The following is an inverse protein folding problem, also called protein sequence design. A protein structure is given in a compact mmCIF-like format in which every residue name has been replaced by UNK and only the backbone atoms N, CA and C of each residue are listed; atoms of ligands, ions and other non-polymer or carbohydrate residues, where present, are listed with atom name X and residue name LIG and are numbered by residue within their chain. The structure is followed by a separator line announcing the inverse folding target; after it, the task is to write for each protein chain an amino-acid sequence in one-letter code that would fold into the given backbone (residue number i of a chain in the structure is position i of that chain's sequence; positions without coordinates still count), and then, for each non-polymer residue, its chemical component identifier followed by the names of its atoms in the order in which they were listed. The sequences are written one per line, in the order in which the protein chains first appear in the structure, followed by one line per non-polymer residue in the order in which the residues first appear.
data_IF_751150264156
#
_entry.id   IF_751150264156
#
_cell.length_a   1.000
_cell.length_b   1.000
_cell.length_c   1.000
_cell.angle_alpha   90.00
_cell.angle_beta   90.00
_cell.angle_gamma   90.00
#
_symmetry.space_group_name_H-M   'P 1'
#
loop_
_entity.id
_entity.type
_entity.pdbx_description
1 polymer ?
#
# COMPACT_ATOMS: atom_id res chain seq x y z
N UNK A 1 17.28 -25.50 -18.81
CA UNK A 1 17.78 -24.20 -17.84
C UNK A 1 16.67 -24.03 -16.94
N UNK A 2 17.23 -23.58 -15.70
CA UNK A 2 16.38 -23.78 -14.82
C UNK A 2 14.83 -22.73 -14.64
N UNK A 3 14.55 -21.63 -15.84
CA UNK A 3 13.55 -21.15 -16.29
C UNK A 3 12.36 -22.11 -16.38
N UNK A 4 13.08 -23.22 -17.32
CA UNK A 4 11.67 -23.98 -18.77
C UNK A 4 11.41 -24.99 -17.23
N UNK A 5 12.06 -25.68 -16.73
CA UNK A 5 11.75 -26.70 -15.71
C UNK A 5 10.67 -26.32 -14.68
N UNK A 6 10.94 -25.05 -14.47
CA UNK A 6 10.14 -24.60 -13.02
C UNK A 6 8.66 -23.91 -13.68
N UNK A 7 8.76 -23.74 -14.70
CA UNK A 7 7.37 -23.10 -15.49
C UNK A 7 6.32 -24.23 -16.20
N UNK A 8 6.97 -25.06 -15.90
CA UNK A 8 6.15 -26.03 -16.94
C UNK A 8 4.72 -26.90 -16.31
N UNK A 9 4.76 -26.54 -15.07
CA UNK A 9 3.78 -27.00 -14.02
C UNK A 9 3.03 -25.07 -13.28
N UNK A 10 1.20 -25.27 -13.27
CA UNK A 10 0.78 -24.13 -13.42
C UNK A 10 0.75 -24.00 -11.58
N UNK A 11 1.62 -22.81 -11.09
CA UNK A 11 1.65 -22.35 -9.87
C UNK A 11 0.36 -21.82 -9.34
N UNK A 12 -0.48 -21.65 -8.45
CA UNK A 12 -0.92 -21.30 -7.44
C UNK A 12 -0.91 -19.58 -7.20
N UNK A 13 0.00 -19.61 -6.86
CA UNK A 13 0.96 -17.92 -6.65
C UNK A 13 2.32 -17.63 -7.24
N UNK A 14 2.57 -16.48 -6.98
CA UNK A 14 3.57 -15.89 -7.66
C UNK A 14 4.95 -15.87 -6.36
N UNK A 15 4.52 -16.01 -4.91
CA UNK A 15 5.35 -16.30 -4.06
C UNK A 15 5.80 -17.61 -4.15
N UNK A 16 4.78 -18.85 -4.38
CA UNK A 16 5.23 -20.67 -4.41
C UNK A 16 5.85 -20.48 -5.82
N UNK A 17 5.96 -19.51 -6.84
CA UNK A 17 6.80 -19.64 -7.74
C UNK A 17 8.38 -19.22 -7.61
N UNK A 18 8.28 -18.22 -7.14
CA UNK A 18 9.96 -17.83 -6.35
C UNK A 18 10.33 -18.44 -5.37
N UNK A 19 9.48 -18.85 -4.03
CA UNK A 19 10.42 -20.04 -3.57
C UNK A 19 10.72 -21.47 -3.94
N UNK A 20 10.18 -21.56 -4.87
CA UNK A 20 10.78 -23.07 -6.08
C UNK A 20 11.69 -22.61 -6.32
N UNK A 21 11.52 -21.92 -7.18
CA UNK A 21 12.70 -21.24 -8.16
C UNK A 21 14.19 -20.94 -7.15
N UNK A 22 14.11 -20.68 -6.01
CA UNK A 22 14.89 -20.28 -5.14
C UNK A 22 15.43 -21.23 -4.87
N UNK A 23 14.90 -22.49 -4.17
CA UNK A 23 15.07 -24.00 -3.87
C UNK A 23 16.01 -24.98 -4.67
N UNK A 24 15.10 -24.68 -6.06
CA UNK A 24 15.84 -25.02 -6.82
C UNK A 24 17.27 -24.56 -7.56
N UNK A 25 17.95 -23.19 -7.15
CA UNK A 25 18.99 -22.43 -7.98
C UNK A 25 19.67 -22.91 -6.35
N UNK A 26 19.55 -23.28 -5.32
CA UNK A 26 20.18 -23.47 -3.87
C UNK A 26 21.02 -24.63 -4.53
N UNK A 27 19.96 -25.70 -4.63
CA UNK A 27 20.60 -27.13 -5.21
C UNK A 27 21.12 -26.68 -6.19
N UNK A 28 20.71 -26.65 -7.18
CA UNK A 28 21.52 -26.89 -8.61
C UNK A 28 22.94 -25.79 -8.84
N UNK A 29 22.91 -24.73 -7.84
CA UNK A 29 24.29 -24.08 -8.07
C UNK A 29 24.92 -24.51 -6.62
N UNK A 30 24.91 -25.64 -5.94
CA UNK A 30 25.60 -25.62 -4.51
C UNK A 30 25.65 -24.50 -3.75
N UNK A 31 24.49 -23.65 -3.67
CA UNK A 31 24.64 -22.46 -3.35
C UNK A 31 24.37 -22.64 -1.50
N UNK A 32 24.50 -21.53 -0.74
CA UNK A 32 24.27 -21.65 0.67
C UNK A 32 23.32 -21.12 1.09
N UNK A 33 22.94 -19.87 0.33
CA UNK A 33 21.55 -19.57 0.22
C UNK A 33 21.24 -19.08 -1.23
N UNK A 34 20.12 -18.60 -1.72
CA UNK A 34 19.63 -18.29 -2.70
C UNK A 34 18.09 -17.42 -2.51
N UNK A 35 18.02 -16.67 -3.33
CA UNK A 35 16.75 -15.73 -3.24
C UNK A 35 16.30 -15.15 -4.76
N UNK A 36 15.30 -15.08 -4.65
CA UNK A 36 14.21 -15.16 -5.91
C UNK A 36 13.25 -14.00 -6.03
N UNK A 37 13.26 -12.98 -6.83
CA UNK A 37 12.03 -12.02 -6.55
C UNK A 37 11.54 -11.72 -8.24
N UNK A 38 10.33 -12.06 -8.23
CA UNK A 38 9.35 -12.18 -9.29
C UNK A 38 8.46 -11.08 -9.31
N UNK A 39 8.00 -9.95 -9.91
CA UNK A 39 7.54 -8.79 -10.26
C UNK A 39 6.62 -9.15 -11.56
N UNK A 40 5.22 -9.34 -11.60
CA UNK A 40 4.17 -9.15 -12.33
C UNK A 40 3.14 -8.66 -12.65
N UNK A 41 2.88 -7.92 -13.60
CA UNK A 41 1.78 -6.80 -13.93
C UNK A 41 0.07 -7.81 -14.48
N UNK A 42 -0.75 -7.66 -13.31
CA UNK A 42 -1.77 -8.66 -13.18
C UNK A 42 -3.00 -7.86 -13.33
N UNK A 43 -3.72 -7.96 -14.49
CA UNK A 43 -5.13 -7.52 -14.68
C UNK A 43 -6.11 -7.39 -13.87
N UNK A 44 -7.13 -6.69 -13.01
CA UNK A 44 -7.62 -6.85 -12.28
C UNK A 44 -8.85 -6.05 -12.52
N UNK A 45 -10.29 -7.07 -12.67
CA UNK A 45 -11.45 -6.28 -13.13
C UNK A 45 -11.71 -5.64 -11.96
N UNK A 46 -12.21 -4.35 -11.91
CA UNK A 46 -12.97 -3.31 -11.04
C UNK A 46 -14.57 -2.93 -11.62
N UNK A 47 -15.19 -2.29 -10.65
CA UNK A 47 -16.41 -1.47 -11.03
C UNK A 47 -16.36 -0.07 -10.28
N UNK A 48 -16.54 0.37 -11.50
CA UNK A 48 -16.30 2.33 -11.19
C UNK A 48 -17.37 2.57 -10.21
N UNK A 49 -17.06 3.61 -9.48
CA UNK A 49 -17.92 4.02 -8.18
C UNK A 49 -19.30 4.60 -7.96
N UNK A 50 -19.18 5.23 -9.49
CA UNK A 50 -20.86 5.74 -9.58
C UNK A 50 -21.59 5.22 -10.61
N UNK A 51 -20.82 5.08 -11.25
CA UNK A 51 -21.89 4.61 -12.83
C UNK A 51 -21.88 2.93 -12.79
N UNK A 52 -21.28 2.02 -12.39
CA UNK A 52 -20.95 0.46 -12.26
C UNK A 52 -20.32 -0.14 -12.99
N UNK A 53 -19.73 0.88 -13.92
CA UNK A 53 -19.01 -0.08 -15.23
C UNK A 53 -18.12 -0.89 -14.74
N UNK A 54 -17.82 -1.87 -15.45
CA UNK A 54 -16.54 -2.57 -15.58
C UNK A 54 -15.49 -2.05 -16.18
N UNK A 55 -13.97 -2.26 -15.48
CA UNK A 55 -12.42 -1.50 -15.61
C UNK A 55 -11.88 -2.49 -15.25
N UNK A 56 -10.45 -2.67 -16.20
CA UNK A 56 -9.48 -3.48 -15.96
C UNK A 56 -8.33 -2.59 -15.34
N UNK A 57 -8.02 -2.62 -14.25
CA UNK A 57 -6.80 -1.94 -14.00
C UNK A 57 -5.57 -3.36 -13.56
N UNK A 58 -3.75 -2.19 -14.25
CA UNK A 58 -2.92 -3.15 -13.96
C UNK A 58 -2.36 -2.78 -12.02
N UNK A 59 -2.28 -4.06 -11.60
CA UNK A 59 -1.34 -3.86 -10.66
C UNK A 59 0.05 -4.85 -10.69
N UNK A 60 0.79 -4.58 -9.81
CA UNK A 60 1.80 -5.42 -9.66
C UNK A 60 1.97 -6.17 -8.72
N UNK A 61 2.32 -7.82 -9.03
CA UNK A 61 2.13 -8.56 -7.81
C UNK A 61 3.69 -8.81 -7.82
N UNK A 62 3.95 -9.13 -6.45
CA UNK A 62 5.63 -9.42 -5.73
C UNK A 62 5.34 -10.30 -5.24
N UNK A 63 6.58 -11.69 -6.00
CA UNK A 63 6.46 -12.92 -5.32
C UNK A 63 7.75 -12.82 -4.71
N UNK A 64 8.55 -13.06 -3.41
CA UNK A 64 9.83 -13.48 -3.23
C UNK A 64 9.76 -14.64 -2.46
N UNK A 65 10.56 -15.20 -3.10
CA UNK A 65 11.38 -16.47 -2.51
C UNK A 65 12.39 -16.91 -2.21
N UNK A 66 12.95 -17.39 -0.84
CA UNK A 66 14.30 -17.31 -0.20
C UNK A 66 14.59 -18.86 0.16
N UNK A 67 15.61 -19.54 -0.01
CA UNK A 67 16.20 -20.84 0.02
C UNK A 67 17.50 -20.75 0.56
N UNK A 68 17.11 -21.43 2.12
CA UNK A 68 18.95 -21.89 2.84
C UNK A 68 18.84 -23.33 3.20
N UNK A 69 19.78 -23.85 3.56
CA UNK A 69 20.06 -25.23 4.05
C UNK A 69 18.69 -25.17 5.28
N UNK A 70 17.69 -24.14 6.18
CA UNK A 70 17.20 -24.26 7.23
C UNK A 70 15.63 -24.26 6.26
N UNK A 71 15.56 -24.05 5.38
CA UNK A 71 14.13 -24.31 4.32
C UNK A 71 14.23 -22.84 3.42
N UNK A 72 12.55 -23.11 3.15
CA UNK A 72 12.37 -22.03 2.75
C UNK A 72 11.38 -20.77 2.59
N UNK A 73 11.94 -19.53 2.71
CA UNK A 73 10.65 -18.62 3.20
C UNK A 73 10.58 -17.82 1.91
N UNK A 74 9.11 -17.26 2.03
CA UNK A 74 8.09 -16.84 0.99
C UNK A 74 7.42 -15.20 1.60
N UNK A 75 7.47 -14.33 0.54
CA UNK A 75 6.46 -13.22 0.57
C UNK A 75 5.50 -12.61 -0.34
N UNK A 76 4.65 -13.02 -0.62
CA UNK A 76 3.91 -11.97 -0.92
C UNK A 76 3.74 -10.61 -1.19
N UNK A 77 3.57 -9.76 -2.00
CA UNK A 77 3.62 -8.25 -2.03
C UNK A 77 2.71 -7.71 -3.23
N UNK A 78 2.31 -6.72 -3.05
CA UNK A 78 1.57 -5.91 -4.27
C UNK A 78 2.14 -4.37 -4.17
N UNK A 79 2.35 -3.93 -5.39
CA UNK A 79 2.59 -2.66 -5.44
C UNK A 79 1.28 -1.43 -6.57
N UNK A 80 1.01 -0.94 -5.69
CA UNK A 80 -0.50 -0.18 -6.23
C UNK A 80 -0.53 1.72 -6.31
N UNK A 81 -0.79 2.09 -7.43
CA UNK A 81 -1.41 3.27 -7.32
C UNK A 81 -2.29 3.56 -7.08
N UNK A 82 -2.71 5.22 -6.58
CA UNK A 82 -3.60 5.61 -5.99
C UNK A 82 -3.51 7.12 -5.96
N UNK A 83 -4.40 7.99 -5.32
CA UNK A 83 -4.34 9.09 -5.20
C UNK A 83 -4.15 9.61 -3.98
N UNK A 84 -3.58 10.63 -3.44
CA UNK A 84 -2.81 11.57 -2.25
C UNK A 84 -3.45 12.72 -2.51
N UNK A 85 -4.09 13.24 -1.24
CA UNK A 85 -4.22 14.66 -1.06
C UNK A 85 -3.81 15.52 0.17
N UNK A 86 -2.79 16.46 -0.18
CA UNK A 86 -2.10 17.17 1.45
C UNK A 86 -3.17 17.88 2.12
N UNK A 87 -2.62 16.94 3.42
CA UNK A 87 -3.53 17.53 4.58
C UNK A 87 -2.96 18.74 4.98
N UNK A 88 -1.94 19.04 5.26
CA UNK A 88 -1.13 20.92 5.52
C UNK A 88 -1.84 21.84 4.11
N UNK A 89 -1.50 21.53 3.44
CA UNK A 89 -1.91 22.57 1.94
C UNK A 89 -3.64 22.76 1.77
N UNK A 90 -4.15 21.97 2.33
CA UNK A 90 -5.88 22.15 2.55
C UNK A 90 -6.09 22.59 3.70
N UNK A 91 -5.44 22.55 5.09
CA UNK A 91 -5.29 23.48 6.28
C UNK A 91 -5.03 24.67 5.49
N UNK A 92 -4.15 24.89 5.38
CA UNK A 92 -3.56 25.93 4.82
C UNK A 92 -5.04 27.06 3.97
N UNK A 93 -5.30 26.46 2.95
CA UNK A 93 -6.41 26.67 2.06
C UNK A 93 -7.68 26.95 2.73
N UNK A 94 -8.15 26.42 3.74
CA UNK A 94 -9.24 26.50 4.21
C UNK A 94 -9.26 27.56 5.50
N UNK A 95 -7.92 27.69 6.14
CA UNK A 95 -7.69 29.06 6.54
C UNK A 95 -7.77 30.11 6.05
N UNK A 96 -7.07 30.27 4.97
CA UNK A 96 -7.31 31.42 3.99
C UNK A 96 -8.86 31.68 3.33
N UNK A 97 -9.28 30.93 3.06
CA UNK A 97 -10.72 30.82 2.47
C UNK A 97 -11.79 31.40 3.78
N UNK A 98 -11.30 30.83 5.05
CA UNK A 98 -12.26 31.68 6.11
C UNK A 98 -12.09 33.02 6.30
N UNK A 99 -10.63 33.51 6.54
CA UNK A 99 -10.39 34.82 6.53
C UNK A 99 -11.12 35.14 5.46
N UNK A 100 -11.06 35.01 4.09
CA UNK A 100 -12.00 35.83 2.65
C UNK A 100 -13.64 35.50 3.28
N UNK A 101 -14.23 35.01 3.89
CA UNK A 101 -15.48 35.00 4.04
C UNK A 101 -15.61 36.00 4.86
N UNK A 102 -15.23 36.23 6.17
CA UNK A 102 -15.10 37.05 7.45
C UNK A 102 -15.00 38.52 6.24
N UNK A 103 -14.20 38.48 5.59
CA UNK A 103 -13.51 40.08 4.42
C UNK A 103 -14.93 40.21 3.47
N UNK A 104 -15.39 38.85 3.66
CA UNK A 104 -16.87 39.35 2.58
C UNK A 104 -18.08 39.46 3.52
N UNK A 105 -18.29 39.87 4.92
CA UNK A 105 -19.03 39.92 5.83
C UNK A 105 -19.70 38.57 6.20
N UNK A 106 -19.49 37.57 6.18
CA UNK A 106 -20.23 36.18 6.61
C UNK A 106 -19.61 36.18 8.48
N UNK A 107 -20.85 35.72 8.60
CA UNK A 107 -20.46 34.97 10.39
C UNK A 107 -19.23 33.82 10.20
N UNK A 108 -18.67 34.32 11.49
CA UNK A 108 -17.39 32.83 11.85
C UNK A 108 -18.68 31.21 11.93
N UNK A 109 -19.83 31.71 12.35
CA UNK A 109 -20.66 30.66 12.14
C UNK A 109 -21.00 29.76 10.52
N UNK A 110 -21.54 30.89 9.95
CA UNK A 110 -21.87 31.06 8.57
C UNK A 110 -20.28 30.20 7.63
N UNK A 111 -19.51 30.86 7.87
CA UNK A 111 -18.36 30.61 6.95
C UNK A 111 -17.73 29.33 7.71
N UNK A 112 -17.95 28.41 8.93
CA UNK A 112 -17.72 26.80 9.15
C UNK A 112 -18.35 25.49 8.37
N UNK A 113 -19.81 26.94 8.21
CA UNK A 113 -20.76 25.78 7.99
C UNK A 113 -20.28 25.79 6.35
N UNK A 114 -20.02 26.71 5.52
CA UNK A 114 -19.96 26.91 4.34
C UNK A 114 -18.22 26.19 3.87
N UNK A 115 -17.69 25.61 4.80
CA UNK A 115 -16.25 25.20 4.65
C UNK A 115 -16.35 23.50 5.24
N UNK A 116 -17.71 23.55 6.02
CA UNK A 116 -18.15 21.98 6.04
C UNK A 116 -18.35 21.08 4.79
N UNK A 117 -19.60 22.01 3.78
CA UNK A 117 -20.12 21.33 2.69
C UNK A 117 -19.28 21.32 1.60
N UNK A 118 -17.90 22.76 1.06
CA UNK A 118 -17.44 22.39 0.00
C UNK A 118 -16.47 21.71 0.31
N UNK A 119 -15.78 20.77 -0.09
CA UNK A 119 -14.57 20.02 -0.27
C UNK A 119 -13.28 21.34 -0.36
N UNK A 120 -11.90 21.12 0.62
CA UNK A 120 -11.22 21.87 0.91
C UNK A 120 -9.96 21.40 -0.67
N UNK A 121 -9.94 22.48 -1.21
CA UNK A 121 -8.71 22.62 -1.99
C UNK A 121 -7.59 22.02 -1.64
N UNK A 122 -6.77 21.44 -2.34
CA UNK A 122 -5.31 21.13 -1.47
C UNK A 122 -4.39 20.22 -3.26
N UNK A 123 -3.00 20.55 -3.33
CA UNK A 123 -2.61 19.62 -4.39
C UNK A 123 -2.58 18.66 -3.82
N UNK A 124 -2.55 17.41 -4.94
CA UNK A 124 -3.24 16.15 -5.22
C UNK A 124 -1.76 15.61 -6.16
N UNK A 125 -1.58 14.56 -5.70
CA UNK A 125 -0.65 13.64 -6.69
C UNK A 125 -1.00 12.05 -6.95
N UNK A 126 -0.25 11.23 -7.81
CA UNK A 126 -0.40 10.19 -7.80
C UNK A 126 0.88 9.80 -6.53
N UNK A 127 -0.01 8.18 -6.06
CA UNK A 127 1.13 7.69 -4.85
C UNK A 127 1.11 6.28 -5.42
N UNK A 128 2.05 5.89 -4.85
CA UNK A 128 2.30 4.17 -5.07
C UNK A 128 2.19 3.47 -3.37
N UNK A 129 1.52 2.86 -3.44
CA UNK A 129 1.75 1.99 -2.16
C UNK A 129 2.35 0.74 -2.36
N UNK A 130 2.89 0.04 -1.37
CA UNK A 130 3.70 -1.43 -1.35
C UNK A 130 3.19 -2.09 -0.21
N UNK A 131 3.33 -3.38 -0.35
CA UNK A 131 3.05 -4.13 0.87
C UNK A 131 3.43 -5.23 0.72
N UNK A 132 3.71 -6.08 1.59
CA UNK A 132 4.84 -7.14 1.37
C UNK A 132 4.20 -7.66 3.05
N UNK A 133 3.95 -9.47 2.47
CA UNK A 133 3.68 -9.92 4.04
C UNK A 133 4.56 -11.25 3.37
N UNK A 134 5.29 -11.41 4.22
CA UNK A 134 6.14 -12.52 4.66
C UNK A 134 5.23 -13.38 6.11
N UNK A 135 4.66 -14.55 5.25
CA UNK A 135 4.17 -16.07 6.12
C UNK A 135 3.78 -17.23 5.56
N UNK A 136 3.76 -18.27 6.49
CA UNK A 136 3.64 -19.37 6.05
C UNK A 136 1.83 -19.55 5.72
N UNK A 137 0.92 -18.59 5.98
CA UNK A 137 -0.16 -18.71 5.64
C UNK A 137 -0.25 -18.21 4.36
N UNK A 138 -1.08 -18.77 3.88
CA UNK A 138 -1.89 -18.10 2.14
C UNK A 138 -2.34 -16.62 1.98
N UNK A 139 -2.04 -15.68 2.02
CA UNK A 139 -2.54 -14.55 1.72
C UNK A 139 -2.73 -13.90 -0.06
N UNK A 140 -4.27 -13.60 0.07
CA UNK A 140 -4.92 -13.27 -1.50
C UNK A 140 -4.42 -11.71 -1.78
N UNK A 141 -3.37 -11.98 -2.91
CA UNK A 141 -3.20 -10.33 -3.30
C UNK A 141 -4.01 -9.34 -3.53
N UNK A 142 -5.23 -10.19 -4.03
CA UNK A 142 -6.49 -9.15 -4.24
C UNK A 142 -6.28 -8.51 -2.95
N UNK A 143 -6.47 -8.78 -1.72
CA UNK A 143 -6.80 -8.39 -0.51
C UNK A 143 -6.15 -7.45 0.12
N UNK A 144 -4.61 -7.60 -0.06
CA UNK A 144 -3.50 -6.52 -0.26
C UNK A 144 -3.74 -5.44 -0.51
N UNK A 145 -4.13 -5.95 -2.38
CA UNK A 145 -4.38 -4.24 -3.22
C UNK A 145 -5.43 -3.76 -2.66
N UNK A 146 -6.74 -3.97 -1.98
CA UNK A 146 -7.39 -3.47 -1.41
C UNK A 146 -7.25 -2.65 -0.15
N UNK A 147 -6.20 -3.46 0.71
CA UNK A 147 -5.89 -2.69 1.90
C UNK A 147 -4.63 -1.28 1.47
N UNK A 148 -4.20 -1.72 0.68
CA UNK A 148 -3.18 -0.47 -0.43
C UNK A 148 -4.13 0.42 -0.65
N UNK A 149 -4.98 0.47 -1.41
CA UNK A 149 -6.29 1.72 -1.82
C UNK A 149 -7.11 2.11 -1.10
N UNK A 150 -7.33 1.43 0.12
CA UNK A 150 -7.74 2.30 1.03
C UNK A 150 -7.27 2.82 1.85
N UNK A 151 -5.63 2.75 2.03
CA UNK A 151 -5.39 3.67 2.88
C UNK A 151 -4.82 4.47 2.07
N UNK A 152 -4.53 4.90 0.90
CA UNK A 152 -4.28 6.08 0.27
C UNK A 152 -5.75 7.46 0.13
N UNK A 153 -5.82 8.29 -0.04
CA UNK A 153 -7.17 9.27 -0.51
C UNK A 153 -8.19 8.94 -1.08
N UNK A 154 -7.20 8.16 -2.22
CA UNK A 154 -8.57 7.63 -2.84
C UNK A 154 -8.07 6.49 -3.94
N UNK A 155 -8.47 5.54 -4.30
CA UNK A 155 -8.56 4.70 -5.67
C UNK A 155 -8.17 5.11 -6.79
N UNK A 156 -7.29 5.22 -7.85
CA UNK A 156 -7.75 5.63 -9.03
C UNK A 156 -8.13 4.30 -10.67
N UNK A 157 -8.73 4.56 -11.38
CA UNK A 157 -9.17 4.00 -12.55
C UNK A 157 -8.94 3.88 -13.49
N UNK A 158 -8.86 3.27 -14.59
CA UNK A 158 -8.35 3.23 -15.86
C UNK A 158 -9.44 4.03 -16.69
N UNK A 159 -10.26 3.91 -16.35
CA UNK A 159 -11.92 4.29 -17.45
C UNK A 159 -12.76 4.97 -16.02
N UNK A 160 -12.99 6.23 -16.35
CA UNK A 160 -14.18 7.29 -15.62
C UNK A 160 -15.23 7.69 -16.22
N UNK A 161 -16.23 8.05 -15.91
CA UNK A 161 -17.15 8.95 -16.35
C UNK A 161 -17.32 9.83 -15.49
N UNK A 162 -17.64 11.26 -15.74
CA UNK A 162 -18.20 12.51 -15.20
C UNK A 162 -18.47 12.02 -13.31
N UNK A 163 -19.53 11.04 -13.28
CA UNK A 163 -19.51 10.62 -11.96
C UNK A 163 -18.36 10.38 -10.98
N UNK A 164 -17.88 9.20 -11.95
CA UNK A 164 -16.85 9.05 -11.16
C UNK A 164 -15.53 9.45 -11.36
N UNK A 165 -15.53 10.25 -11.93
CA UNK A 165 -14.37 11.54 -11.67
C UNK A 165 -14.51 12.16 -11.10
N UNK A 166 -15.90 13.00 -10.63
CA UNK A 166 -16.45 13.86 -9.49
C UNK A 166 -16.18 12.69 -7.75
N UNK A 167 -16.92 11.72 -8.21
CA UNK A 167 -16.57 10.68 -6.64
C UNK A 167 -15.11 10.80 -6.05
N UNK A 168 -14.16 10.42 -7.34
CA UNK A 168 -12.50 10.26 -6.95
C UNK A 168 -12.12 11.73 -6.81
N UNK A 169 -12.67 12.98 -7.01
CA UNK A 169 -11.88 13.86 -6.66
C UNK A 169 -12.26 14.64 -4.93
N UNK A 170 -13.79 14.25 -5.23
CA UNK A 170 -14.20 14.76 -3.54
C UNK A 170 -13.72 13.63 -2.55
N UNK A 171 -13.63 12.37 -3.03
CA UNK A 171 -12.85 10.98 -2.00
C UNK A 171 -12.02 11.55 -1.27
N UNK A 172 -10.53 12.27 -2.32
CA UNK A 172 -10.07 12.35 -2.46
C UNK A 172 -9.44 13.74 -1.18
N UNK A 173 -10.73 14.60 -1.58
CA UNK A 173 -9.88 15.61 -0.85
C UNK A 173 -10.85 16.30 0.35
N UNK A 174 -11.56 14.68 0.47
CA UNK A 174 -12.11 14.83 2.21
C UNK A 174 -11.51 13.77 3.19
N UNK A 175 -10.08 13.10 2.15
CA UNK A 175 -9.44 12.16 2.96
C UNK A 175 -8.19 12.21 3.10
N UNK A 176 -8.00 13.51 2.96
CA UNK A 176 -6.25 13.70 2.61
C UNK A 176 -5.71 13.22 3.73
N UNK A 177 -4.09 12.43 3.26
CA UNK A 177 -3.05 11.37 3.47
C UNK A 177 -1.77 11.68 2.91
N UNK A 178 -1.12 12.27 4.56
CA UNK A 178 0.42 11.96 4.23
C UNK A 178 1.09 10.80 4.27
N UNK A 179 2.00 10.44 3.71
CA UNK A 179 2.67 9.28 3.44
C UNK A 179 2.93 8.61 4.52
N UNK A 180 2.91 9.01 6.08
CA UNK A 180 2.64 8.16 7.16
C UNK A 180 1.77 7.62 7.36
N UNK A 181 0.60 8.58 7.09
CA UNK A 181 -0.70 7.92 7.74
C UNK A 181 -1.07 6.66 6.55
N UNK A 182 -0.67 7.12 4.88
CA UNK A 182 -1.17 5.73 3.86
C UNK A 182 -0.40 4.95 4.82
N UNK A 183 0.93 4.75 5.33
CA UNK A 183 1.72 3.30 6.36
C UNK A 183 1.36 3.19 7.46
N UNK A 184 0.87 3.47 8.38
CA UNK A 184 0.10 3.34 9.43
C UNK A 184 -1.20 2.75 8.86
N UNK A 185 -2.08 3.10 8.08
CA UNK A 185 -3.37 2.52 7.53
C UNK A 185 -2.94 1.10 7.26
N UNK A 186 -1.90 0.90 6.61
CA UNK A 186 -1.79 -0.38 5.41
C UNK A 186 -1.80 -1.61 6.63
N UNK A 187 -0.65 -1.05 7.46
CA UNK A 187 -0.09 -1.73 8.90
C UNK A 187 -1.57 -2.10 9.47
N UNK A 188 -2.13 -1.16 10.01
CA UNK A 188 -3.28 -0.95 10.87
C UNK A 188 -4.07 -1.96 10.51
N UNK A 189 -4.18 -2.27 9.14
CA UNK A 189 -5.61 -2.87 8.47
C UNK A 189 -4.77 -4.39 8.05
N UNK A 190 -3.43 -4.97 8.30
CA UNK A 190 -3.13 -6.03 8.07
C UNK A 190 -2.88 -6.51 9.84
N UNK A 191 -2.74 -5.99 10.67
CA UNK A 191 -3.13 -5.98 12.23
C UNK A 191 -4.59 -6.66 12.84
N UNK A 192 -5.45 -5.94 12.30
CA UNK A 192 -6.78 -5.76 12.45
C UNK A 192 -7.63 -7.04 11.26
N UNK A 193 -7.27 -7.17 9.90
CA UNK A 193 -7.95 -8.27 9.02
C UNK A 193 -7.33 -9.23 9.27
N UNK A 194 -6.02 -9.79 9.64
CA UNK A 194 -5.61 -10.67 9.29
C UNK A 194 -4.72 -10.75 11.42
N UNK A 195 -5.79 -11.23 11.97
CA UNK A 195 -5.29 -11.48 13.98
C UNK A 195 -4.53 -12.99 13.86
N UNK A 196 -4.68 -13.54 13.55
CA UNK A 196 -4.04 -15.09 13.53
C UNK A 196 -3.10 -15.11 13.11
N UNK A 197 -2.22 -14.24 12.26
CA UNK A 197 -1.06 -14.27 11.53
C UNK A 197 -0.21 -14.77 12.60
N UNK A 198 0.53 -15.67 12.91
CA UNK A 198 2.13 -15.70 13.45
C UNK A 198 2.71 -14.29 13.76
N UNK A 199 3.46 -13.85 15.16
CA UNK A 199 3.90 -12.87 15.52
C UNK A 199 5.29 -13.06 14.85
N UNK A 200 5.53 -14.05 14.21
CA UNK A 200 6.62 -13.73 13.39
C UNK A 200 6.48 -13.51 11.71
N UNK A 201 5.20 -13.07 11.17
CA UNK A 201 5.44 -12.76 10.48
C UNK A 201 5.75 -11.51 9.89
N UNK A 202 6.44 -11.59 8.34
CA UNK A 202 7.45 -10.26 8.63
C UNK A 202 6.20 -9.37 7.56
N UNK A 203 5.98 -7.85 8.02
CA UNK A 203 5.00 -6.73 7.01
C UNK A 203 6.11 -5.95 6.73
N UNK A 204 6.47 -5.05 5.52
CA UNK A 204 6.33 -4.08 5.05
C UNK A 204 5.43 -2.95 4.49
N UNK A 205 5.25 -2.17 5.05
CA UNK A 205 4.35 -1.02 3.95
C UNK A 205 5.20 0.46 3.73
N UNK A 206 4.99 0.77 2.58
CA UNK A 206 5.36 2.05 1.72
C UNK A 206 4.46 2.77 0.98
N UNK A 207 4.91 3.73 1.15
CA UNK A 207 4.20 4.50 0.52
C UNK A 207 5.01 5.86 0.01
N UNK A 208 5.03 6.17 -1.66
CA UNK A 208 6.12 6.97 -2.25
C UNK A 208 4.71 7.90 -2.71
N UNK A 209 4.87 9.18 -2.72
CA UNK A 209 4.06 10.33 -3.29
C UNK A 209 5.20 10.90 -4.18
N UNK A 210 4.51 10.91 -5.64
CA UNK A 210 5.35 11.72 -6.65
C UNK A 210 4.62 13.33 -6.69
N UNK A 211 5.29 14.24 -5.65
CA UNK A 211 4.96 15.05 -5.59
C UNK A 211 4.51 16.50 -6.60
N UNK A 212 3.17 16.81 -6.24
CA UNK A 212 2.95 17.75 -7.99
C UNK A 212 3.50 19.44 -7.28
N UNK A 213 3.90 19.77 -6.07
CA UNK A 213 4.53 21.11 -6.40
C UNK A 213 5.50 21.23 -5.66
N UNK A 214 6.15 20.32 -5.14
CA UNK A 214 7.88 20.02 -4.90
C UNK A 214 8.62 18.97 -6.25
N UNK A 215 9.88 19.82 -6.01
CA UNK A 215 10.72 18.55 -6.88
C UNK A 215 11.31 17.29 -6.58
N UNK A 216 11.30 17.47 -5.56
CA UNK A 216 11.31 15.85 -4.69
C UNK A 216 10.01 15.20 -4.55
N UNK A 217 10.11 13.53 -4.39
CA UNK A 217 9.05 13.09 -3.86
C UNK A 217 9.34 12.82 -2.31
N UNK A 218 7.95 12.49 -1.83
CA UNK A 218 7.98 11.67 -0.36
C UNK A 218 8.25 10.40 -0.39
N UNK A 219 8.63 9.71 0.51
CA UNK A 219 8.23 8.55 1.07
C UNK A 219 8.46 7.92 2.55
N UNK A 220 7.48 7.62 2.90
CA UNK A 220 7.82 6.63 4.57
C UNK A 220 7.55 5.35 4.32
N UNK A 221 8.39 4.41 4.97
CA UNK A 221 8.29 3.34 5.13
C UNK A 221 8.29 2.73 6.38
N UNK A 222 7.72 1.59 7.22
CA UNK A 222 7.78 1.08 7.93
C UNK A 222 7.91 -0.87 8.06
N UNK A 223 8.45 -1.64 8.77
CA UNK A 223 8.67 -2.76 8.36
C UNK A 223 9.45 -3.33 9.81
N UNK A 224 9.14 -5.04 9.89
CA UNK A 224 9.02 -5.56 11.07
C UNK A 224 8.46 -6.87 11.08
N UNK A 225 8.25 -7.52 12.13
CA UNK A 225 7.09 -8.39 12.51
C UNK A 225 6.49 -8.42 13.35
N UNK A 226 5.03 -8.78 13.12
CA UNK A 226 4.02 -8.64 13.86
C UNK A 226 4.06 -8.58 15.14
N UNK A 227 5.18 -9.07 15.97
CA UNK A 227 5.31 -8.96 17.11
C UNK A 227 5.58 -7.44 17.75
N UNK A 228 6.44 -7.00 16.42
CA UNK A 228 7.07 -6.11 16.49
C UNK A 228 5.97 -4.30 16.17
N UNK A 229 5.67 -4.25 15.84
CA UNK A 229 4.29 -4.15 15.26
C UNK A 229 2.91 -3.93 16.00
N UNK A 230 2.27 -5.13 16.10
CA UNK A 230 0.81 -5.27 17.07
C UNK A 230 0.77 -4.03 18.30
N UNK A 231 2.31 -4.36 19.30
CA UNK A 231 2.27 -3.07 20.50
C UNK A 231 2.25 -1.87 19.49
N UNK A 232 2.32 -1.63 18.80
CA UNK A 232 2.44 0.00 18.19
C UNK A 232 1.08 1.07 18.32
N UNK A 233 0.24 -0.29 18.25
CA UNK A 233 -1.16 -0.19 17.54
C UNK A 233 -2.45 -0.01 19.03
N UNK A 234 -1.48 -1.29 19.58
CA UNK A 234 -2.51 -1.52 20.96
C UNK A 234 -2.17 -0.75 22.20
N UNK A 235 -0.90 -0.31 22.54
CA UNK A 235 -0.49 0.24 23.45
C UNK A 235 0.01 1.67 23.32
N UNK A 236 -0.33 1.94 22.10
CA UNK A 236 1.01 3.09 21.67
C UNK A 236 2.10 3.13 21.74
N UNK A 237 3.30 1.86 22.48
CA UNK A 237 4.19 1.28 22.34
C UNK A 237 4.57 1.79 20.96
N UNK A 238 6.09 2.51 21.35
CA UNK A 238 7.13 2.73 20.84
C UNK A 238 8.73 1.71 20.59
N UNK A 239 8.71 0.98 19.53
CA UNK A 239 9.93 0.22 19.46
C UNK A 239 11.41 0.63 18.54
N UNK A 240 12.38 0.57 19.55
CA UNK A 240 13.35 0.31 18.53
C UNK A 240 14.01 -0.77 17.61
N UNK A 241 12.88 -2.06 18.08
CA UNK A 241 13.47 -2.95 17.42
C UNK A 241 12.85 -3.05 16.10
N UNK A 242 13.26 -3.14 14.91
CA UNK A 242 12.82 -3.79 13.56
C UNK A 242 13.31 -4.76 12.61
N UNK A 243 12.48 -5.97 12.62
CA UNK A 243 13.60 -7.09 11.66
C UNK A 243 13.86 -6.68 10.38
N UNK A 244 14.95 -6.56 9.80
CA UNK A 244 15.13 -6.23 8.36
C UNK A 244 14.22 -7.63 7.70
N UNK A 245 14.20 -7.09 6.43
CA UNK A 245 13.88 -8.04 4.99
C UNK A 245 15.08 -9.34 5.07
N UNK A 246 15.79 -8.97 4.87
CA UNK A 246 17.49 -9.76 4.89
C UNK A 246 17.52 -10.69 6.24
N UNK A 247 17.20 -10.05 7.44
CA UNK A 247 17.32 -11.22 8.51
C UNK A 247 15.99 -12.05 8.52
N UNK A 248 14.97 -11.27 8.20
CA UNK A 248 13.71 -12.34 8.23
C UNK A 248 14.06 -13.68 7.18
N UNK A 249 14.47 -13.37 6.19
CA UNK A 249 14.67 -14.24 5.11
C UNK A 249 15.87 -14.86 5.47
N UNK A 250 17.06 -14.74 5.91
CA UNK A 250 18.29 -15.68 6.16
C UNK A 250 18.41 -15.53 7.70
N UNK A 251 18.01 -14.69 8.59
CA UNK A 251 18.19 -14.88 9.96
C UNK A 251 17.62 -16.24 10.55
#
# INVERSE_FOLDING_TARGET
DLAEGVTREPFADVESLAGRMAAQVLETQEAVRAEVRIRAQTPIMKTTPVTGRPTQQLYTLIGVGAATVAGVRQLVGVEVNGLTACPCAQDLVRTRSHERLLEEGFSDEQAERILAVVPGASHNQRGRGTLLVGSGARLRAEDLVRIVEASMSSEIYELLKRPDELYVVEKAHRNPRFVEDAVRAMLRAIVDRYPDLPGDTFVLARQENFEGIHEHNAFAERFGVLDEIRPEFAEGARTVRHTSLDRWLFG
#
